data_IF_941694048344
#
_entry.id   IF_941694048344
#
_cell.length_a   1.000
_cell.length_b   1.000
_cell.length_c   1.000
_cell.angle_alpha   90.00
_cell.angle_beta   90.00
_cell.angle_gamma   90.00
#
_symmetry.space_group_name_H-M   'P 1'
#
loop_
_entity.id
_entity.type
_entity.pdbx_description
1 polymer ?
#
# COMPACT_ATOMS: atom_id res chain seq x y z
N UNK A 1 -5.02 -17.16 6.36
CA UNK A 1 -5.33 -16.36 7.14
C UNK A 1 -5.66 -15.09 6.68
N UNK A 2 -5.57 -14.38 5.74
CA UNK A 2 -5.98 -13.18 5.03
C UNK A 2 -7.83 -13.43 5.43
N UNK A 3 -8.44 -14.22 5.46
CA UNK A 3 -9.64 -13.99 5.27
C UNK A 3 -10.08 -13.78 7.19
N UNK A 4 -9.90 -14.26 7.97
CA UNK A 4 -9.64 -13.97 9.03
C UNK A 4 -9.56 -12.33 9.80
N UNK A 5 -8.00 -12.19 9.23
CA UNK A 5 -7.88 -10.80 9.20
C UNK A 5 -9.27 -9.91 8.76
N UNK A 6 -9.21 -10.28 7.60
CA UNK A 6 -10.49 -9.20 6.86
C UNK A 6 -11.68 -9.24 7.83
N UNK A 7 -12.06 -10.48 8.58
CA UNK A 7 -13.36 -10.17 9.05
C UNK A 7 -13.17 -9.61 10.32
N UNK A 8 -11.81 -9.64 11.05
CA UNK A 8 -11.68 -8.95 12.08
C UNK A 8 -11.59 -7.41 11.53
N UNK A 9 -11.16 -6.69 10.79
CA UNK A 9 -10.82 -5.44 10.27
C UNK A 9 -12.71 -4.99 9.93
N UNK A 10 -13.07 -5.43 9.14
CA UNK A 10 -14.29 -5.17 9.18
C UNK A 10 -15.50 -5.24 10.53
N UNK A 11 -15.17 -6.20 11.28
CA UNK A 11 -15.50 -6.00 12.74
C UNK A 11 -15.48 -4.54 13.49
N UNK A 12 -13.83 -4.08 13.37
CA UNK A 12 -13.71 -3.04 13.85
C UNK A 12 -13.58 -1.84 13.37
N UNK A 13 -14.21 -1.95 12.02
CA UNK A 13 -13.95 -0.51 11.04
C UNK A 13 -15.03 -0.06 10.40
N UNK A 14 -16.66 -0.15 11.06
CA UNK A 14 -17.66 -0.15 10.64
C UNK A 14 -17.57 0.79 9.78
N UNK A 15 -18.23 0.75 7.74
CA UNK A 15 -18.55 1.94 7.18
C UNK A 15 -17.45 1.91 6.06
N UNK A 16 -16.32 1.24 6.58
CA UNK A 16 -15.18 0.83 5.67
C UNK A 16 -15.16 -0.29 4.54
N UNK A 17 -15.31 -0.57 3.65
CA UNK A 17 -14.53 -1.23 2.50
C UNK A 17 -13.43 -2.10 2.89
N UNK A 18 -13.17 -3.23 3.07
CA UNK A 18 -11.84 -3.84 4.07
C UNK A 18 -11.98 -4.57 2.70
N UNK A 19 -10.12 -4.52 1.95
CA UNK A 19 -9.93 -5.10 0.53
C UNK A 19 -8.72 -5.45 1.04
N UNK A 20 -8.11 -7.01 1.58
CA UNK A 20 -7.31 -7.74 1.95
C UNK A 20 -6.90 -9.12 0.85
N UNK A 21 -5.44 -8.10 -0.18
CA UNK A 21 -5.47 -8.70 -0.96
C UNK A 21 -3.76 -9.60 -0.35
N UNK A 22 -3.25 -10.93 -0.82
CA UNK A 22 -2.18 -11.97 -1.10
C UNK A 22 -0.96 -10.96 -1.63
N UNK A 23 0.29 -10.94 -0.73
CA UNK A 23 1.17 -10.12 -1.76
C UNK A 23 1.73 -10.60 -3.03
N UNK A 24 1.13 -11.83 -3.50
CA UNK A 24 1.07 -13.03 -5.04
C UNK A 24 0.44 -11.84 -5.47
N UNK A 25 -0.69 -11.43 -5.03
CA UNK A 25 -1.65 -10.70 -6.07
C UNK A 25 -1.44 -9.49 -6.81
N UNK A 26 -2.10 -9.95 -8.11
CA UNK A 26 -1.59 -8.89 -8.91
C UNK A 26 -2.40 -7.31 -8.63
N UNK A 27 -3.20 -7.73 -8.17
CA UNK A 27 -4.32 -6.50 -8.05
C UNK A 27 -3.65 -5.53 -6.45
N UNK A 28 -3.12 -5.95 -5.93
CA UNK A 28 -1.94 -5.73 -5.14
C UNK A 28 -0.81 -4.42 -5.45
N UNK A 29 -0.40 -5.19 -6.64
CA UNK A 29 0.60 -4.27 -7.32
C UNK A 29 -0.66 -3.08 -7.95
N UNK A 30 -1.24 -3.19 -8.75
CA UNK A 30 -2.33 -1.99 -9.29
C UNK A 30 -2.03 -1.14 -8.13
N UNK A 31 -3.16 -1.82 -7.23
CA UNK A 31 -3.83 -0.96 -5.84
C UNK A 31 -2.70 -0.10 -5.66
N UNK A 32 -1.03 -0.54 -5.22
CA UNK A 32 -0.06 0.26 -4.99
C UNK A 32 0.57 1.18 -5.87
N UNK A 33 0.34 0.91 -7.33
CA UNK A 33 0.94 2.05 -8.24
C UNK A 33 -0.20 3.05 -8.44
N UNK A 34 -1.93 3.21 -8.06
CA UNK A 34 -2.45 3.64 -8.37
C UNK A 34 -2.56 4.92 -7.22
N UNK A 35 -2.24 4.47 -5.85
CA UNK A 35 -1.72 5.04 -5.00
C UNK A 35 -0.58 5.81 -5.09
N UNK A 36 0.75 5.63 -5.63
CA UNK A 36 1.86 6.43 -5.95
C UNK A 36 1.52 7.48 -6.71
N UNK A 37 0.90 7.14 -8.15
CA UNK A 37 0.21 7.99 -8.84
C UNK A 37 -0.59 9.42 -8.62
N UNK A 38 -1.60 8.73 -7.93
CA UNK A 38 -2.14 9.44 -7.08
C UNK A 38 -1.91 10.44 -6.01
N UNK A 39 -0.34 10.12 -5.45
CA UNK A 39 0.26 11.64 -4.89
C UNK A 39 1.44 11.70 -5.09
N UNK A 40 1.42 11.59 -6.00
CA UNK A 40 2.84 12.16 -7.23
C UNK A 40 1.61 13.44 -7.83
N UNK A 41 0.66 13.24 -8.20
CA UNK A 41 -0.07 13.95 -9.13
C UNK A 41 -1.02 14.91 -8.32
N UNK A 42 -1.66 14.49 -6.78
CA UNK A 42 -2.37 15.89 -6.27
C UNK A 42 -2.24 15.68 -5.09
N UNK A 43 -1.17 15.04 -4.59
CA UNK A 43 -0.86 15.49 -2.91
C UNK A 43 0.52 16.02 -3.32
N UNK A 44 1.46 16.28 -3.87
CA UNK A 44 2.18 17.28 -4.42
C UNK A 44 3.45 16.77 -3.59
N UNK A 45 4.05 15.23 -3.23
CA UNK A 45 5.25 14.17 -3.00
C UNK A 45 5.55 13.95 -4.30
N UNK A 46 6.89 14.39 -4.22
CA UNK A 46 7.73 13.78 -5.36
C UNK A 46 8.31 12.83 -5.48
N UNK A 47 9.19 12.43 -6.62
CA UNK A 47 9.20 10.99 -7.23
C UNK A 47 10.50 10.69 -5.98
N UNK A 48 11.18 11.42 -5.29
CA UNK A 48 12.36 10.80 -4.65
C UNK A 48 11.77 10.78 -2.92
N UNK A 49 10.69 11.21 -2.15
CA UNK A 49 10.06 10.84 -1.14
C UNK A 49 9.49 9.74 -1.63
N UNK A 50 9.03 9.35 -2.62
CA UNK A 50 8.83 7.94 -2.52
C UNK A 50 9.52 6.57 -2.98
N UNK A 51 10.48 6.87 -2.86
CA UNK A 51 12.09 5.70 -2.79
C UNK A 51 12.08 5.44 -0.70
N UNK A 52 12.47 3.90 -1.05
CA UNK A 52 12.98 3.69 0.44
C UNK A 52 14.42 4.59 0.66
N UNK A 53 14.34 5.26 1.23
CA UNK A 53 15.98 5.91 1.63
C UNK A 53 16.52 4.61 2.60
N UNK A 54 17.40 4.09 1.52
CA UNK A 54 18.52 3.33 2.25
C UNK A 54 19.56 4.45 2.96
N UNK A 55 20.04 4.17 4.08
CA UNK A 55 21.05 4.67 4.94
C UNK A 55 22.49 4.92 3.48
N UNK A 56 22.90 5.86 3.66
CA UNK A 56 24.40 5.76 2.59
C UNK A 56 25.03 4.54 3.30
N UNK A 57 25.13 3.51 2.12
CA UNK A 57 25.81 2.42 2.36
C UNK A 57 24.78 0.94 2.60
N UNK A 58 23.34 1.29 2.31
CA UNK A 58 22.37 0.01 2.23
C UNK A 58 21.71 -0.04 1.22
N UNK A 59 21.36 -0.93 0.58
CA UNK A 59 20.84 -1.18 -0.74
C UNK A 59 19.52 -1.97 -0.19
N UNK A 60 18.64 -1.31 -0.36
CA UNK A 60 16.89 -1.93 -0.49
C UNK A 60 16.46 -2.19 -1.72
N UNK A 61 15.22 -2.98 -1.71
CA UNK A 61 15.14 -4.20 -2.72
C UNK A 61 14.21 -3.48 -4.04
#
# INVERSE_FOLDING_TARGET
MLQALRALLEFNFPGFKIVALDHGDPELKQSREACRAYALSKRGVSQDELQPHAKEGEETL
#
